data_IF_791003245933
#
_entry.id   IF_791003245933
#
_cell.length_a   1.000
_cell.length_b   1.000
_cell.length_c   1.000
_cell.angle_alpha   90.00
_cell.angle_beta   90.00
_cell.angle_gamma   90.00
#
_symmetry.space_group_name_H-M   'P 1'
#
loop_
_entity.id
_entity.type
_entity.pdbx_description
1 polymer ?
#
# COMPACT_ATOMS: atom_id res chain seq x y z
N UNK A 1 3.66 -42.39 -7.74
CA UNK A 1 3.40 -41.16 -6.49
C UNK A 1 3.08 -40.06 -7.17
N UNK A 2 4.46 -39.68 -8.16
CA UNK A 2 4.17 -37.90 -8.81
C UNK A 2 3.68 -37.68 -9.26
N UNK A 3 2.74 -38.56 -10.62
CA UNK A 3 1.42 -38.66 -11.57
C UNK A 3 -0.16 -38.76 -10.44
N UNK A 4 0.32 -39.08 -9.47
CA UNK A 4 -1.28 -38.95 -8.78
C UNK A 4 -0.85 -37.66 -7.79
N UNK A 5 0.19 -37.08 -7.63
CA UNK A 5 0.07 -35.72 -6.79
C UNK A 5 -0.17 -34.49 -7.86
N UNK A 6 0.27 -34.98 -9.15
CA UNK A 6 -0.17 -33.91 -9.95
C UNK A 6 -2.09 -34.08 -10.18
N UNK A 7 -2.20 -35.20 -10.29
CA UNK A 7 -3.73 -35.59 -10.48
C UNK A 7 -4.34 -34.78 -9.15
N UNK A 8 -4.26 -34.63 -8.29
CA UNK A 8 -4.65 -34.21 -7.32
C UNK A 8 -4.41 -32.64 -7.08
N UNK A 9 -3.44 -32.68 -7.39
CA UNK A 9 -3.23 -30.44 -7.82
C UNK A 9 -4.08 -29.94 -8.76
N UNK A 10 -4.44 -30.90 -9.58
CA UNK A 10 -5.00 -30.36 -10.86
C UNK A 10 -6.64 -30.19 -10.56
N UNK A 11 -7.21 -31.64 -9.90
CA UNK A 11 -8.46 -31.53 -9.40
C UNK A 11 -9.06 -30.48 -8.31
N UNK A 12 -7.91 -30.35 -7.45
CA UNK A 12 -8.01 -29.13 -6.55
C UNK A 12 -8.02 -27.75 -7.00
N UNK A 13 -7.44 -27.29 -8.12
CA UNK A 13 -7.17 -26.18 -8.67
C UNK A 13 -8.66 -26.27 -9.33
N UNK A 14 -9.43 -26.78 -10.07
CA UNK A 14 -10.42 -27.19 -10.67
C UNK A 14 -11.63 -27.08 -9.83
N UNK A 15 -11.47 -27.23 -8.68
CA UNK A 15 -12.69 -26.91 -7.71
C UNK A 15 -12.56 -26.20 -7.23
N UNK A 16 -11.49 -25.33 -7.00
CA UNK A 16 -11.24 -23.90 -6.14
C UNK A 16 -11.83 -22.99 -7.48
N UNK A 17 -11.66 -23.23 -8.92
CA UNK A 17 -11.67 -21.97 -9.85
C UNK A 17 -13.50 -22.18 -9.83
N UNK A 18 -13.94 -23.64 -9.79
CA UNK A 18 -15.34 -24.11 -9.95
C UNK A 18 -16.09 -23.04 -8.74
N UNK A 19 -15.82 -23.23 -7.27
CA UNK A 19 -16.32 -22.68 -6.30
C UNK A 19 -16.43 -21.09 -6.63
N UNK A 20 -15.00 -20.25 -7.22
CA UNK A 20 -14.77 -19.11 -7.50
C UNK A 20 -15.93 -18.76 -8.52
N UNK A 21 -16.30 -19.74 -10.14
CA UNK A 21 -17.10 -19.13 -10.61
C UNK A 21 -18.58 -19.47 -10.02
N UNK A 22 -19.25 -20.47 -9.63
CA UNK A 22 -19.99 -20.02 -8.47
C UNK A 22 -20.58 -19.48 -7.73
N UNK A 23 -19.51 -18.75 -6.83
CA UNK A 23 -19.62 -17.78 -5.70
C UNK A 23 -19.90 -16.14 -6.58
N UNK A 24 -18.89 -16.22 -7.60
CA UNK A 24 -18.95 -15.19 -8.80
C UNK A 24 -20.24 -14.89 -9.01
N UNK A 25 -20.83 -15.97 -10.09
CA UNK A 25 -22.33 -15.84 -10.53
C UNK A 25 -22.93 -16.18 -10.01
N UNK A 26 -23.12 -16.51 -8.80
CA UNK A 26 -24.21 -16.87 -7.71
C UNK A 26 -25.36 -17.57 -8.38
N UNK A 27 -23.78 -19.19 -8.82
CA UNK A 27 -24.15 -20.27 -9.47
C UNK A 27 -25.43 -19.86 -10.96
N UNK A 28 -24.19 -19.38 -11.46
CA UNK A 28 -25.04 -18.79 -13.20
C UNK A 28 -26.42 -17.96 -13.05
N UNK A 29 -26.99 -17.71 -11.92
CA UNK A 29 -28.03 -16.60 -11.76
C UNK A 29 -26.69 -15.34 -12.34
N UNK A 30 -25.79 -14.59 -12.49
CA UNK A 30 -25.39 -13.27 -12.83
C UNK A 30 -24.43 -13.75 -14.17
N UNK A 31 -25.19 -13.38 -15.26
CA UNK A 31 -24.51 -13.34 -16.08
C UNK A 31 -23.25 -12.37 -17.06
N UNK A 32 -22.07 -12.41 -15.77
CA UNK A 32 -20.99 -11.66 -16.00
C UNK A 32 -20.42 -11.74 -17.58
N UNK A 33 -20.63 -12.93 -18.20
CA UNK A 33 -20.27 -12.90 -19.71
C UNK A 33 -20.66 -11.42 -20.33
N UNK A 34 -22.19 -11.78 -20.93
CA UNK A 34 -22.38 -10.53 -21.32
C UNK A 34 -22.59 -8.91 -20.46
N UNK A 35 -22.37 -9.07 -19.22
CA UNK A 35 -22.37 -7.73 -18.72
C UNK A 35 -20.83 -7.35 -19.49
N UNK A 36 -19.95 -7.74 -19.05
CA UNK A 36 -18.23 -7.56 -19.43
C UNK A 36 -17.95 -7.70 -20.63
N UNK A 37 -18.83 -8.29 -21.89
CA UNK A 37 -18.05 -8.64 -23.36
C UNK A 37 -18.13 -7.57 -23.71
N UNK A 38 -18.71 -6.18 -23.94
CA UNK A 38 -18.98 -4.67 -24.14
C UNK A 38 -17.79 -3.97 -23.93
N UNK A 39 -17.44 -4.50 -22.66
CA UNK A 39 -16.79 -3.86 -21.95
C UNK A 39 -14.93 -3.93 -22.70
N UNK A 40 -13.75 -2.83 -22.90
CA UNK A 40 -12.26 -3.21 -23.21
C UNK A 40 -11.76 -3.75 -21.82
N UNK A 41 -10.89 -4.69 -22.47
CA UNK A 41 -10.26 -5.11 -21.43
C UNK A 41 -9.50 -3.90 -20.87
N UNK A 42 -9.26 -2.98 -21.10
CA UNK A 42 -8.87 -1.92 -20.17
C UNK A 42 -9.45 -1.41 -19.39
N UNK A 43 -11.18 -0.99 -19.67
CA UNK A 43 -12.28 -0.88 -18.74
C UNK A 43 -11.98 -1.65 -17.79
N UNK A 44 -12.25 -2.99 -17.83
CA UNK A 44 -12.10 -4.08 -17.34
C UNK A 44 -11.19 -4.31 -16.24
N UNK A 45 -10.05 -3.74 -16.72
CA UNK A 45 -9.16 -3.55 -16.11
C UNK A 45 -8.93 -2.63 -14.73
N UNK A 46 -9.57 -1.21 -15.47
CA UNK A 46 -9.51 0.36 -14.58
C UNK A 46 -10.75 -0.35 -13.46
N UNK A 47 -11.59 -0.74 -13.61
CA UNK A 47 -13.21 -0.86 -12.95
C UNK A 47 -12.50 -1.90 -11.83
N UNK A 48 -11.72 -3.04 -12.24
CA UNK A 48 -11.88 -4.28 -11.60
C UNK A 48 -10.43 -4.24 -10.73
N UNK A 49 -9.49 -3.88 -11.41
CA UNK A 49 -8.28 -3.25 -10.85
C UNK A 49 -7.49 -2.03 -11.49
N UNK A 50 -6.61 -0.92 -10.44
CA UNK A 50 -6.04 0.10 -10.81
C UNK A 50 -5.69 0.22 -11.77
N UNK A 51 -5.15 1.68 -12.27
CA UNK A 51 -4.10 2.22 -12.78
C UNK A 51 -2.83 1.34 -13.19
N UNK A 52 -1.97 0.23 -13.93
CA UNK A 52 -0.76 -0.54 -13.96
C UNK A 52 0.68 0.22 -13.68
N UNK A 53 0.53 1.60 -13.44
CA UNK A 53 1.67 2.06 -12.90
C UNK A 53 1.01 3.29 -11.94
N UNK A 54 1.71 3.56 -10.86
CA UNK A 54 1.67 4.35 -9.58
C UNK A 54 2.73 5.39 -9.96
N UNK A 55 2.04 6.53 -10.85
CA UNK A 55 2.90 7.76 -10.64
C UNK A 55 3.24 8.63 -9.43
N UNK A 56 4.87 9.10 -9.19
CA UNK A 56 4.76 10.11 -7.57
C UNK A 56 3.75 11.02 -7.12
N UNK A 57 3.80 12.00 -8.35
CA UNK A 57 3.07 12.88 -8.01
C UNK A 57 1.32 12.29 -7.86
N UNK A 58 0.81 11.42 -8.36
CA UNK A 58 -0.54 10.39 -8.24
C UNK A 58 -0.42 10.15 -6.75
N UNK A 59 0.64 9.44 -6.41
CA UNK A 59 0.48 8.96 -4.93
C UNK A 59 1.05 10.40 -3.94
N UNK A 60 1.94 11.11 -4.72
CA UNK A 60 1.97 12.19 -3.35
C UNK A 60 0.12 13.07 -3.15
N UNK A 61 -0.88 13.19 -4.46
CA UNK A 61 -1.58 13.60 -4.11
C UNK A 61 -2.75 13.10 -3.59
N UNK A 62 -2.49 11.66 -3.26
CA UNK A 62 -3.48 10.99 -2.39
C UNK A 62 -3.08 11.13 -0.89
N UNK A 63 -1.68 11.38 -0.33
CA UNK A 63 -1.24 11.23 0.88
C UNK A 63 -2.01 12.70 1.63
N UNK A 64 -2.02 12.16 2.61
CA UNK A 64 -2.97 13.33 3.89
C UNK A 64 -2.39 13.10 4.95
N UNK A 65 -1.63 14.78 5.46
CA UNK A 65 -1.24 15.20 6.89
C UNK A 65 -2.10 14.75 7.84
N UNK A 66 -2.19 14.45 8.67
CA UNK A 66 -3.02 14.52 10.44
C UNK A 66 -2.01 14.85 11.28
N UNK A 67 -2.22 16.16 11.17
CA UNK A 67 -1.39 16.90 12.49
C UNK A 67 -1.97 17.24 13.70
N UNK A 68 -1.63 16.92 15.05
CA UNK A 68 -2.07 17.04 16.11
C UNK A 68 -2.15 18.12 16.22
N UNK A 69 -3.55 19.13 16.95
CA UNK A 69 -3.88 19.97 17.00
C UNK A 69 -3.16 20.81 18.67
N UNK A 70 -2.41 19.62 18.95
CA UNK A 70 -1.83 20.09 20.56
C UNK A 70 -0.65 20.34 20.67
N UNK A 71 0.36 20.50 19.35
CA UNK A 71 1.69 20.45 19.10
C UNK A 71 2.69 21.84 19.11
N UNK A 72 3.34 22.06 19.78
CA UNK A 72 4.47 23.02 19.81
C UNK A 72 4.86 23.65 18.60
N UNK A 73 4.98 24.88 18.25
CA UNK A 73 5.34 25.46 16.92
C UNK A 73 7.16 24.80 16.63
N UNK A 74 7.83 24.62 17.09
CA UNK A 74 8.55 23.54 16.60
C UNK A 74 8.53 22.29 16.61
N UNK A 75 7.59 21.12 17.04
CA UNK A 75 7.21 19.97 16.40
C UNK A 75 6.39 20.05 14.52
N UNK A 76 5.52 21.21 14.71
CA UNK A 76 4.86 21.08 13.88
C UNK A 76 5.96 21.76 12.74
N UNK A 77 7.09 22.27 12.68
CA UNK A 77 8.14 22.43 11.64
C UNK A 77 8.51 20.91 11.30
N UNK A 78 8.71 20.15 12.10
CA UNK A 78 9.22 19.20 11.86
C UNK A 78 8.35 18.40 11.23
N UNK A 79 7.15 17.98 11.35
CA UNK A 79 5.91 17.46 10.99
C UNK A 79 6.12 17.93 9.49
N UNK A 80 5.71 19.56 9.49
CA UNK A 80 5.68 19.83 8.22
C UNK A 80 7.13 19.76 7.27
N UNK A 81 8.30 20.02 7.86
CA UNK A 81 9.59 19.00 6.82
C UNK A 81 9.28 17.71 6.41
N UNK A 82 9.17 17.09 7.06
CA UNK A 82 8.76 15.12 6.90
C UNK A 82 7.32 15.51 5.66
N UNK A 83 6.69 15.72 6.20
CA UNK A 83 5.61 15.70 4.86
C UNK A 83 5.45 16.52 3.57
N UNK A 84 5.61 17.66 3.83
CA UNK A 84 6.24 18.69 2.14
C UNK A 84 7.72 18.29 1.64
N UNK A 85 8.33 17.91 2.05
CA UNK A 85 9.66 17.73 1.72
C UNK A 85 10.61 16.60 1.40
N UNK A 86 10.63 16.00 2.74
CA UNK A 86 11.23 14.89 2.32
C UNK A 86 10.62 13.62 2.29
N UNK A 87 9.14 13.22 2.24
CA UNK A 87 8.46 12.18 1.70
C UNK A 87 8.10 11.89 0.39
N UNK A 88 8.08 13.20 -0.05
CA UNK A 88 7.71 13.68 -1.73
C UNK A 88 8.85 13.05 -2.26
N UNK A 89 9.73 14.59 -1.97
CA UNK A 89 11.38 14.11 -2.64
C UNK A 89 12.09 12.36 -2.70
N UNK A 90 11.81 11.69 -1.33
CA UNK A 90 12.33 10.50 -1.31
C UNK A 90 11.10 9.47 -2.30
N UNK A 91 9.70 9.61 -2.79
CA UNK A 91 9.21 8.87 -3.55
C UNK A 91 9.37 9.33 -4.78
N UNK A 92 9.97 10.42 -5.44
CA UNK A 92 10.53 11.06 -6.36
C UNK A 92 11.95 9.95 -6.70
N UNK A 93 12.54 10.54 -5.92
CA UNK A 93 14.06 9.43 -6.18
C UNK A 93 14.01 8.13 -6.25
N UNK A 94 13.32 7.87 -5.62
CA UNK A 94 13.24 5.98 -5.52
C UNK A 94 12.73 5.72 -6.52
N UNK A 95 11.29 5.97 -6.86
CA UNK A 95 10.52 5.76 -8.27
C UNK A 95 11.40 6.11 -9.74
N UNK A 96 11.91 7.09 -9.67
CA UNK A 96 12.91 7.13 -10.64
C UNK A 96 14.50 6.04 -10.85
N UNK A 97 14.49 5.37 -9.92
CA UNK A 97 15.86 4.18 -9.60
C UNK A 97 15.56 2.74 -9.84
N UNK A 98 13.66 2.57 -9.17
CA UNK A 98 12.97 1.22 -8.85
C UNK A 98 11.25 1.25 -9.28
N UNK A 99 11.08 1.25 -10.52
CA UNK A 99 9.83 1.17 -11.09
C UNK A 99 9.00 0.70 -10.00
N UNK A 100 9.15 -0.63 -8.86
CA UNK A 100 8.53 -1.44 -8.40
C UNK A 100 8.40 -0.77 -6.68
N UNK A 101 8.89 0.52 -6.23
CA UNK A 101 9.33 0.95 -5.12
C UNK A 101 7.90 1.48 -4.55
N UNK A 102 6.94 2.83 -5.36
CA UNK A 102 5.70 3.05 -5.33
C UNK A 102 4.71 1.89 -5.37
N UNK A 103 5.20 1.28 -5.80
CA UNK A 103 3.27 -0.17 -5.56
C UNK A 103 3.85 -1.05 -4.14
N UNK A 104 5.56 -1.31 -3.71
CA UNK A 104 5.43 -1.93 -2.44
C UNK A 104 5.26 -0.70 -1.36
N UNK A 105 5.76 0.80 -1.48
CA UNK A 105 5.45 1.64 -0.53
C UNK A 105 3.78 1.72 -0.35
N UNK A 106 2.97 1.88 -1.41
CA UNK A 106 1.05 1.72 -1.59
C UNK A 106 1.14 0.37 -0.48
N UNK A 107 1.23 -0.46 -1.33
CA UNK A 107 1.25 -2.21 -0.52
C UNK A 107 1.70 -2.32 1.02
N UNK A 108 2.64 -1.78 1.47
CA UNK A 108 2.94 -1.84 2.88
C UNK A 108 2.53 -0.78 3.40
N UNK A 109 1.69 0.10 2.94
CA UNK A 109 0.68 0.91 3.98
C UNK A 109 -0.64 0.19 3.74
N UNK A 110 -0.98 -0.18 2.87
CA UNK A 110 -2.69 -0.43 2.47
C UNK A 110 -2.92 -1.97 1.67
N UNK A 111 -2.06 -2.59 2.15
CA UNK A 111 -2.34 -3.81 1.44
C UNK A 111 -2.46 -4.59 0.70
N UNK A 112 -2.50 -3.05 -0.70
CA UNK A 112 -3.10 -3.08 -1.98
C UNK A 112 -1.97 -2.47 -2.59
N UNK A 113 -1.36 -3.20 -3.85
CA UNK A 113 -0.14 -3.11 -4.80
C UNK A 113 -0.56 -1.83 -5.57
N UNK A 114 -1.59 -1.13 -5.37
CA UNK A 114 -2.19 -0.40 -6.16
C UNK A 114 -2.93 1.05 -5.86
N UNK A 115 -3.31 1.95 -6.19
CA UNK A 115 -3.97 3.22 -6.50
C UNK A 115 -5.47 2.86 -6.83
N UNK A 116 -6.71 3.16 -6.30
CA UNK A 116 -8.08 2.54 -6.75
C UNK A 116 -8.72 4.32 -7.41
N UNK A 117 -9.25 3.77 -8.57
CA UNK A 117 -9.78 4.59 -9.52
C UNK A 117 -10.53 5.72 -8.56
N UNK A 118 -10.62 7.36 -8.67
CA UNK A 118 -11.30 8.29 -8.05
C UNK A 118 -12.65 7.91 -8.40
N UNK A 119 -13.46 7.08 -8.76
CA UNK A 119 -14.93 7.33 -9.52
C UNK A 119 -16.24 7.42 -8.38
N UNK A 120 -15.94 6.94 -6.80
CA UNK A 120 -16.51 6.86 -5.84
C UNK A 120 -16.22 7.37 -4.34
N UNK A 121 -15.07 7.20 -4.17
CA UNK A 121 -14.55 7.74 -2.80
C UNK A 121 -13.35 8.29 -2.80
N UNK A 122 -12.86 9.17 -2.17
CA UNK A 122 -11.82 9.89 -2.21
C UNK A 122 -10.83 8.32 -1.37
N UNK A 123 -9.75 7.69 -2.05
CA UNK A 123 -8.95 6.73 -1.89
C UNK A 123 -7.86 7.80 -1.06
N UNK A 124 -7.43 7.90 0.24
CA UNK A 124 -6.77 8.70 1.00
C UNK A 124 -5.84 7.75 1.71
N UNK A 125 -4.26 8.33 2.22
CA UNK A 125 -3.46 7.87 2.48
C UNK A 125 -3.52 8.68 3.82
N UNK A 126 -3.71 8.10 5.04
CA UNK A 126 -3.12 9.24 6.48
C UNK A 126 -1.85 9.16 6.66
N UNK A 127 -1.03 10.17 6.97
CA UNK A 127 0.45 10.29 7.71
C UNK A 127 -0.01 10.87 8.86
N UNK A 128 0.32 10.06 9.94
CA UNK A 128 -0.04 10.79 11.22
C UNK A 128 1.38 10.69 11.85
N UNK A 129 1.62 11.67 12.92
CA UNK A 129 3.17 11.89 13.45
C UNK A 129 2.59 10.96 14.91
N UNK A 130 3.53 10.57 15.45
CA UNK A 130 2.71 10.24 16.52
C UNK A 130 4.48 10.32 17.55
N UNK A 131 4.58 11.01 18.91
CA UNK A 131 4.59 10.76 20.20
C UNK A 131 5.70 9.69 20.12
N UNK A 132 6.87 9.08 20.95
CA UNK A 132 7.39 8.31 21.11
C UNK A 132 7.32 7.89 22.71
N UNK A 133 6.72 6.88 23.43
CA UNK A 133 6.81 7.01 24.67
C UNK A 133 8.58 7.17 24.85
N UNK A 134 8.69 7.71 26.36
CA UNK A 134 10.05 7.88 26.97
C UNK A 134 11.12 6.55 27.24
N UNK A 135 10.48 5.42 26.96
CA UNK A 135 10.88 4.12 27.33
C UNK A 135 11.06 3.24 25.90
N UNK A 136 10.96 3.94 24.87
CA UNK A 136 11.31 3.41 23.59
C UNK A 136 12.61 3.00 23.14
N UNK A 137 13.41 2.58 23.92
CA UNK A 137 14.58 1.73 23.60
C UNK A 137 15.26 0.89 22.40
N UNK A 138 15.15 2.33 21.05
CA UNK A 138 14.79 1.07 19.84
C UNK A 138 15.23 1.46 18.96
N UNK A 139 15.03 1.38 17.63
CA UNK A 139 14.97 1.86 15.97
C UNK A 139 13.40 2.38 15.60
N UNK A 140 13.92 3.67 15.62
CA UNK A 140 12.06 3.93 15.28
C UNK A 140 11.93 3.86 13.70
N UNK A 141 10.81 2.36 13.14
CA UNK A 141 10.43 2.52 12.60
C UNK A 141 8.86 3.07 11.96
N UNK A 142 8.28 3.63 11.20
CA UNK A 142 7.14 3.93 11.04
C UNK A 142 6.43 2.70 11.54
N UNK A 143 5.31 2.99 11.55
CA UNK A 143 3.77 1.63 11.72
C UNK A 143 2.57 2.28 11.01
N UNK A 144 2.19 1.41 10.42
CA UNK A 144 1.23 0.92 9.24
C UNK A 144 0.14 0.38 9.89
N UNK A 145 -1.20 1.10 9.82
CA UNK A 145 -2.23 0.49 9.90
C UNK A 145 -3.31 0.24 8.38
N UNK A 146 -3.20 -0.81 8.08
CA UNK A 146 -3.54 -0.71 6.75
C UNK A 146 -5.08 -1.03 6.62
N UNK A 147 -5.73 -1.31 7.41
CA UNK A 147 -7.64 -1.43 7.41
C UNK A 147 -7.45 0.07 7.42
N UNK A 148 -7.05 1.04 7.95
CA UNK A 148 -6.71 2.65 7.95
C UNK A 148 -6.30 3.45 7.00
N UNK A 149 -5.70 2.88 5.99
CA UNK A 149 -4.53 2.91 5.02
C UNK A 149 -3.83 4.68 5.94
N UNK A 150 -3.19 4.25 6.93
CA UNK A 150 -2.43 5.20 7.49
C UNK A 150 -1.28 4.77 7.52
N UNK A 151 -0.22 5.71 7.73
CA UNK A 151 1.66 5.27 8.18
C UNK A 151 1.94 6.62 9.33
N UNK A 152 2.11 5.79 10.41
CA UNK A 152 2.65 6.87 11.76
C UNK A 152 4.03 6.88 11.61
N UNK A 153 4.43 8.72 11.66
CA UNK A 153 5.81 8.28 11.81
C UNK A 153 6.22 9.37 13.37
N UNK A 154 7.86 8.53 13.76
CA UNK A 154 7.78 8.65 15.31
C UNK A 154 8.51 10.30 14.65
N UNK A 155 7.89 11.28 15.28
CA UNK A 155 8.21 12.81 15.38
C UNK A 155 10.04 13.41 15.61
N UNK A 156 10.31 12.86 16.61
CA UNK A 156 11.75 12.38 17.31
C UNK A 156 12.51 11.52 16.46
N UNK A 157 12.05 10.78 15.69
CA UNK A 157 13.00 9.48 14.96
C UNK A 157 14.10 9.83 14.70
N UNK A 158 14.23 11.07 13.96
CA UNK A 158 14.74 11.16 12.93
C UNK A 158 15.59 12.61 12.44
N UNK A 159 15.23 13.12 13.59
CA UNK A 159 15.62 14.46 13.69
C UNK A 159 16.12 15.65 12.62
N UNK A 160 15.09 15.54 12.04
CA UNK A 160 14.97 16.14 10.19
C UNK A 160 16.09 15.64 9.14
N UNK A 161 16.43 14.76 9.64
CA UNK A 161 17.58 14.02 8.64
C UNK A 161 16.54 13.29 7.49
N UNK A 162 17.21 13.37 6.35
CA UNK A 162 16.19 13.01 5.55
C UNK A 162 16.84 11.39 5.34
N UNK A 163 18.48 11.43 5.37
CA UNK A 163 18.53 10.32 5.20
C UNK A 163 18.48 8.67 6.35
N UNK A 164 18.01 9.12 7.59
CA UNK A 164 17.67 8.90 8.62
C UNK A 164 15.94 8.52 8.24
N UNK A 165 15.57 8.91 7.55
CA UNK A 165 14.09 8.27 7.82
C UNK A 165 14.19 7.40 6.54
N UNK A 166 15.05 7.91 5.30
CA UNK A 166 14.56 7.16 3.68
C UNK A 166 15.60 5.61 4.39
N UNK A 167 16.27 5.27 5.26
CA UNK A 167 16.74 4.19 5.96
C UNK A 167 15.94 3.44 6.80
N UNK A 168 14.99 4.45 7.36
CA UNK A 168 14.05 3.72 8.69
C UNK A 168 12.78 3.49 7.78
N UNK A 169 12.45 3.79 6.38
CA UNK A 169 11.29 3.91 5.75
C UNK A 169 11.76 2.34 4.77
N UNK A 170 13.08 2.67 4.46
CA UNK A 170 13.11 1.25 3.62
C UNK A 170 13.33 0.12 4.51
N UNK A 171 13.81 -0.11 5.45
CA UNK A 171 13.97 -1.03 6.92
C UNK A 171 12.58 -1.50 6.54
N UNK A 172 11.69 -0.58 7.01
CA UNK A 172 10.29 -1.16 7.35
C UNK A 172 9.18 -1.52 6.37
N UNK A 173 9.80 -1.39 5.38
CA UNK A 173 9.03 -1.80 4.06
C UNK A 173 9.38 -3.19 3.84
N UNK A 174 10.92 -3.38 4.28
CA UNK A 174 11.67 -4.93 3.64
C UNK A 174 11.70 -5.87 4.98
N UNK A 175 11.10 -5.34 5.95
CA UNK A 175 10.63 -6.64 6.93
C UNK A 175 9.33 -7.21 7.02
N UNK A 176 8.42 -6.18 6.69
CA UNK A 176 6.96 -6.82 5.96
C UNK A 176 7.52 -7.64 5.10
N UNK A 177 8.16 -7.54 4.10
CA UNK A 177 8.06 -8.45 2.65
C UNK A 177 8.89 -9.90 3.10
N UNK A 178 9.99 -10.19 4.11
CA UNK A 178 10.76 -11.09 4.28
C UNK A 178 9.26 -12.30 5.54
N UNK A 179 8.57 -11.82 6.31
CA UNK A 179 7.61 -12.27 6.88
C UNK A 179 6.57 -12.61 5.89
N UNK A 180 6.41 -12.25 5.15
CA UNK A 180 5.35 -12.36 4.15
C UNK A 180 5.66 -13.87 3.47
N UNK A 181 7.15 -13.43 2.72
CA UNK A 181 7.83 -14.69 2.48
C UNK A 181 7.90 -16.20 3.65
N UNK A 182 7.69 -15.96 4.52
CA UNK A 182 8.42 -17.60 4.93
C UNK A 182 6.78 -17.69 5.86
N UNK A 183 6.32 -17.13 5.29
CA UNK A 183 3.81 -17.74 5.98
C UNK A 183 3.67 -18.54 4.81
#
# INVERSE_FOLDING_TARGET
ERRQWIQNLITNRNIGVQALKEGFTLNGKMDFESMFHQWPLMAMNQVCFSTPFIEPDHLISVLHPKYDGRTDEARSAAQHSLFETHLPDLLRERASTNQQFLARFVEYITGLSYIPHKSKSKFEILVTFEQLGEDAMGEYLPVVHTCEHSIAFPLHAYDGNAERFAQALDKAMNFVSKELDRN
#
